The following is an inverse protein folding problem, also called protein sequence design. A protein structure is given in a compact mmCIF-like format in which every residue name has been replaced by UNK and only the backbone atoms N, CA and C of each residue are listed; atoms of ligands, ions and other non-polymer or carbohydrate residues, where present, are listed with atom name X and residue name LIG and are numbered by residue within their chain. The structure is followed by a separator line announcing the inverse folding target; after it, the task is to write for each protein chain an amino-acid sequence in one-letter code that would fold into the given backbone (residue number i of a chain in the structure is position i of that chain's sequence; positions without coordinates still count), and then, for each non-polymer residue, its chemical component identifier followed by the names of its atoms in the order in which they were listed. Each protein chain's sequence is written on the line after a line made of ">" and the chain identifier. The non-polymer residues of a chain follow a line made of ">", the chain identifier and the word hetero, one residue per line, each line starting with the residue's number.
data_IF_732256502638
#
_entry.id   IF_732256502638
#
_cell.length_a   1.000
_cell.length_b   1.000
_cell.length_c   1.000
_cell.angle_alpha   90.00
_cell.angle_beta   90.00
_cell.angle_gamma   90.00
#
_symmetry.space_group_name_H-M   'P 1'
#
loop_
_entity.id
_entity.type
_entity.pdbx_description
1 polymer ?
#
# COMPACT_ATOMS: atom_id res chain seq x y z
N UNK A 1 -10.44 -27.34 -10.41
CA UNK A 1 -9.27 -27.18 -11.40
C UNK A 1 -9.09 -25.59 -10.78
N UNK A 2 -9.83 -24.72 -10.51
CA UNK A 2 -9.54 -23.37 -9.96
C UNK A 2 -8.40 -23.30 -9.30
N UNK A 3 -7.85 -24.39 -8.43
CA UNK A 3 -6.45 -24.38 -7.42
C UNK A 3 -5.55 -23.94 -8.56
N UNK A 4 -5.15 -24.36 -9.28
CA UNK A 4 -4.02 -24.70 -10.11
C UNK A 4 -4.19 -22.76 -11.19
N UNK A 5 -5.16 -22.24 -11.43
CA UNK A 5 -5.70 -20.92 -11.93
C UNK A 5 -5.99 -19.91 -11.58
N UNK A 6 -5.19 -19.68 -10.34
CA UNK A 6 -6.32 -18.72 -9.32
C UNK A 6 -5.11 -18.53 -8.39
N UNK A 7 -4.89 -17.20 -7.46
CA UNK A 7 -4.13 -16.87 -6.52
C UNK A 7 -4.64 -17.35 -5.39
N UNK A 8 -4.01 -18.48 -4.52
CA UNK A 8 -4.79 -18.79 -3.27
C UNK A 8 -3.29 -18.91 -2.14
N UNK A 9 -3.83 -19.82 -1.41
CA UNK A 9 -2.89 -19.27 -0.11
C UNK A 9 -2.79 -20.64 0.78
N UNK A 10 -1.77 -22.24 1.27
CA UNK A 10 -2.17 -22.96 1.86
C UNK A 10 -1.29 -22.81 3.35
N UNK A 11 -1.95 -21.60 3.55
CA UNK A 11 -1.38 -20.99 4.87
C UNK A 11 -2.08 -20.11 5.73
N UNK A 12 -2.39 -20.12 6.96
CA UNK A 12 -3.03 -19.52 8.03
C UNK A 12 -3.76 -18.31 7.39
N UNK A 13 -4.70 -18.15 7.20
CA UNK A 13 -5.11 -16.36 7.19
C UNK A 13 -4.89 -16.13 5.43
N UNK A 14 -4.67 -17.06 4.91
CA UNK A 14 -4.44 -16.84 3.32
C UNK A 14 -5.31 -15.45 2.47
N UNK A 15 -6.31 -15.00 3.09
CA UNK A 15 -6.82 -13.76 2.88
C UNK A 15 -6.35 -12.75 2.89
N UNK A 16 -5.00 -12.71 4.11
CA UNK A 16 -4.92 -11.22 4.14
C UNK A 16 -3.83 -10.76 2.76
N UNK A 17 -2.98 -11.76 2.39
CA UNK A 17 -2.53 -11.26 0.87
C UNK A 17 -3.47 -10.28 0.02
N UNK A 18 -4.65 -10.87 -0.13
CA UNK A 18 -5.85 -10.46 -0.75
C UNK A 18 -6.21 -9.23 -0.70
N UNK A 19 -5.99 -8.14 0.99
CA UNK A 19 -6.30 -6.61 1.01
C UNK A 19 -5.14 -6.44 1.44
N UNK A 20 -4.13 -7.07 2.10
CA UNK A 20 -3.10 -6.17 2.48
C UNK A 20 -1.92 -5.53 1.25
N UNK A 21 -2.28 -6.83 -0.12
CA UNK A 21 -1.26 -6.29 -1.14
C UNK A 21 -1.67 -5.02 -1.94
N UNK A 22 -2.83 -4.65 -2.04
CA UNK A 22 -3.65 -3.73 -2.18
C UNK A 22 -3.70 -2.53 -0.84
N UNK A 23 -3.90 -2.51 -0.37
CA UNK A 23 -3.79 -1.32 0.94
C UNK A 23 -2.28 -0.79 0.73
N UNK A 24 -1.22 -1.58 0.88
CA UNK A 24 0.25 -1.29 0.99
C UNK A 24 0.45 -0.34 -0.14
N UNK A 25 0.29 -1.17 -1.77
CA UNK A 25 0.94 -1.27 -2.77
C UNK A 25 0.15 0.02 -3.91
N UNK A 26 -1.12 0.36 -3.23
CA UNK A 26 -1.84 1.14 -4.53
C UNK A 26 -3.05 2.03 -3.67
N UNK A 27 -3.58 1.32 -2.28
CA UNK A 27 -4.44 2.91 -1.43
C UNK A 27 -3.65 3.63 -0.57
N UNK A 28 -2.66 3.05 0.08
CA UNK A 28 -2.30 3.95 1.17
C UNK A 28 -0.89 4.74 0.41
N UNK A 29 -0.13 4.14 -0.85
CA UNK A 29 0.82 5.80 -1.33
C UNK A 29 0.23 6.66 -1.68
N UNK A 30 -0.92 6.51 -1.74
CA UNK A 30 -1.50 8.07 -2.41
C UNK A 30 -1.45 9.08 -1.34
N UNK A 31 -2.57 8.54 0.20
CA UNK A 31 -2.60 9.44 1.17
C UNK A 31 -0.84 9.32 1.71
N UNK A 32 -0.13 8.54 1.49
CA UNK A 32 1.71 8.61 2.08
C UNK A 32 2.01 10.00 1.24
N UNK A 33 2.06 10.19 -0.04
CA UNK A 33 2.97 10.77 -0.89
C UNK A 33 1.83 12.56 -1.03
N UNK A 34 0.53 12.51 -0.52
CA UNK A 34 -0.04 13.76 -0.02
C UNK A 34 0.49 14.14 1.05
N UNK A 35 0.76 12.78 1.99
CA UNK A 35 1.53 13.98 3.31
C UNK A 35 2.56 14.61 3.64
N UNK A 36 3.91 13.68 2.75
CA UNK A 36 4.45 13.63 2.15
C UNK A 36 4.97 15.33 1.58
N UNK A 37 4.00 15.58 0.41
CA UNK A 37 3.78 16.08 -0.27
C UNK A 37 3.48 17.87 0.58
N UNK A 38 2.26 17.74 1.28
CA UNK A 38 2.10 18.57 2.36
C UNK A 38 2.88 19.14 3.41
N UNK A 39 3.96 17.95 4.06
CA UNK A 39 4.40 17.86 5.11
C UNK A 39 5.79 18.58 4.84
N UNK A 40 6.31 18.03 4.01
CA UNK A 40 7.71 18.32 3.45
C UNK A 40 7.92 19.51 3.17
N UNK A 41 7.50 19.63 2.01
CA UNK A 41 7.28 20.93 0.98
C UNK A 41 7.73 22.14 1.73
N UNK A 42 6.59 22.61 2.65
CA UNK A 42 6.88 24.00 3.30
C UNK A 42 7.78 23.96 4.01
N UNK A 43 8.28 22.95 5.17
CA UNK A 43 9.47 22.85 5.75
C UNK A 43 10.92 23.27 4.75
N UNK A 44 10.94 22.61 3.90
CA UNK A 44 12.19 22.93 3.00
C UNK A 44 11.77 24.38 2.30
N UNK A 45 10.57 25.15 2.52
CA UNK A 45 10.30 26.19 1.61
C UNK A 45 10.97 27.53 3.02
N UNK A 46 10.30 26.60 4.11
CA UNK A 46 11.17 27.41 5.18
C UNK A 46 13.02 27.91 5.73
N UNK A 47 13.42 26.93 5.38
CA UNK A 47 14.79 26.76 5.38
C UNK A 47 15.79 27.31 4.37
N UNK A 48 15.48 28.48 3.85
CA UNK A 48 15.87 29.38 2.79
C UNK A 48 15.82 30.42 3.42
#
# INVERSE_FOLDING_TARGET
>A
MADMTQLTGAYAAAWLPWIMIPMIFYILPFPVFAIIFLGCIPVLQDLG
#
